data_IF_386261562394
#
_entry.id   IF_386261562394
#
_cell.length_a   1.000
_cell.length_b   1.000
_cell.length_c   1.000
_cell.angle_alpha   90.00
_cell.angle_beta   90.00
_cell.angle_gamma   90.00
#
_symmetry.space_group_name_H-M   'P 1'
#
loop_
_entity.id
_entity.type
_entity.pdbx_description
1 polymer ?
#
# COMPACT_ATOMS: atom_id res chain seq x y z
N UNK A 1 33.03 31.16 -9.03
CA UNK A 1 33.42 29.88 -9.26
C UNK A 1 32.87 28.79 -8.54
N UNK A 2 32.33 29.37 -6.97
CA UNK A 2 31.64 28.53 -5.99
C UNK A 2 30.06 28.05 -6.93
N UNK A 3 29.48 28.65 -7.31
CA UNK A 3 27.80 28.34 -7.95
C UNK A 3 28.44 26.97 -8.99
N UNK A 4 29.05 27.28 -9.87
CA UNK A 4 29.65 26.79 -11.14
C UNK A 4 29.96 25.03 -10.01
N UNK A 5 30.52 24.84 -8.76
CA UNK A 5 30.83 23.53 -8.60
C UNK A 5 29.68 22.73 -8.01
N UNK A 6 28.84 23.48 -7.20
CA UNK A 6 27.92 24.00 -6.48
C UNK A 6 26.36 23.26 -7.14
N UNK A 7 26.47 23.70 -8.29
CA UNK A 7 25.13 23.30 -8.79
C UNK A 7 25.12 21.96 -9.15
N UNK A 8 26.51 21.22 -10.08
CA UNK A 8 26.45 20.11 -9.90
C UNK A 8 26.18 18.96 -9.02
N UNK A 9 26.93 19.45 -7.61
CA UNK A 9 26.54 18.66 -6.54
C UNK A 9 25.03 18.57 -6.09
N UNK A 10 24.21 19.94 -6.14
CA UNK A 10 22.98 19.92 -5.50
C UNK A 10 22.62 18.78 -6.69
N UNK A 11 22.16 19.13 -7.74
CA UNK A 11 21.57 18.42 -8.84
C UNK A 11 21.90 16.71 -9.05
N UNK A 12 23.14 16.56 -8.24
CA UNK A 12 23.24 14.84 -8.12
C UNK A 12 22.74 14.57 -6.89
N UNK A 13 22.70 15.54 -5.78
CA UNK A 13 21.73 15.13 -4.60
C UNK A 13 20.54 14.64 -4.77
N UNK A 14 19.69 15.71 -5.91
CA UNK A 14 18.36 15.78 -6.04
C UNK A 14 18.12 14.13 -6.91
N UNK A 15 18.70 13.77 -8.02
CA UNK A 15 18.66 12.72 -8.52
C UNK A 15 18.42 11.49 -7.69
N UNK A 16 19.49 11.62 -6.71
CA UNK A 16 19.45 10.54 -5.44
C UNK A 16 18.44 10.30 -4.58
N UNK A 17 17.77 11.39 -4.45
CA UNK A 17 16.51 11.65 -3.34
C UNK A 17 15.38 11.14 -4.93
N UNK A 18 15.12 11.32 -5.70
CA UNK A 18 14.20 10.98 -6.45
C UNK A 18 13.39 9.12 -6.65
N UNK A 19 14.59 8.16 -6.51
CA UNK A 19 13.86 6.99 -5.80
C UNK A 19 13.30 6.92 -4.93
N UNK A 20 13.90 6.95 -3.38
CA UNK A 20 13.52 7.59 -2.66
C UNK A 20 11.90 7.40 -2.13
N UNK A 21 11.84 9.02 -2.86
CA UNK A 21 10.77 9.62 -2.25
C UNK A 21 10.36 8.97 -3.42
N UNK A 22 9.85 8.53 -4.43
CA UNK A 22 8.45 7.71 -5.78
C UNK A 22 8.30 6.30 -4.91
N UNK A 23 9.20 5.52 -3.88
CA UNK A 23 9.50 4.80 -2.97
C UNK A 23 8.52 4.84 -1.77
N UNK A 24 8.56 6.18 -1.75
CA UNK A 24 7.91 6.47 -0.23
C UNK A 24 6.57 6.63 -0.36
N UNK A 25 6.50 7.21 -1.53
CA UNK A 25 4.58 7.53 -2.35
C UNK A 25 3.98 6.57 -2.86
N UNK A 26 4.55 5.15 -3.08
CA UNK A 26 4.23 3.73 -3.89
C UNK A 26 3.59 3.45 -2.16
N UNK A 27 4.78 3.30 -1.10
CA UNK A 27 4.41 2.64 0.12
C UNK A 27 3.19 3.47 0.72
N UNK A 28 3.12 4.50 0.73
CA UNK A 28 1.67 5.60 1.26
C UNK A 28 0.21 5.01 0.55
N UNK A 29 0.74 5.01 -0.93
CA UNK A 29 -0.64 4.35 -1.43
C UNK A 29 -0.82 2.93 -1.17
N UNK A 30 -0.08 1.98 -0.93
CA UNK A 30 -0.30 0.38 -0.23
C UNK A 30 -0.68 0.73 1.07
N UNK A 31 -0.27 1.39 1.67
CA UNK A 31 -0.70 1.75 3.19
C UNK A 31 -2.09 2.31 3.43
N UNK A 32 -2.90 3.53 2.40
CA UNK A 32 -4.18 3.50 2.42
C UNK A 32 -4.45 2.69 1.66
N UNK A 33 -4.30 2.15 0.59
CA UNK A 33 -5.28 0.47 -0.11
C UNK A 33 -5.62 -0.29 1.08
N UNK A 34 -4.50 -0.49 1.93
CA UNK A 34 -4.63 -1.40 2.86
C UNK A 34 -5.64 -1.17 4.19
N UNK A 35 -5.37 0.41 4.48
CA UNK A 35 -6.41 0.50 5.21
C UNK A 35 -7.62 0.83 5.24
N UNK A 36 -8.32 1.39 3.55
CA UNK A 36 -9.20 0.85 3.13
C UNK A 36 -9.69 -0.30 3.11
N UNK A 37 -9.40 -1.12 2.61
CA UNK A 37 -9.45 -2.57 2.49
C UNK A 37 -9.87 -3.35 3.95
N UNK A 38 -9.49 -3.43 5.06
CA UNK A 38 -10.48 -3.42 6.37
C UNK A 38 -11.55 -2.69 6.56
N UNK A 39 -11.62 -1.52 6.08
CA UNK A 39 -13.13 -1.08 6.06
C UNK A 39 -14.31 -1.90 4.80
N UNK A 40 -13.72 -1.88 3.58
CA UNK A 40 -14.67 -2.63 2.96
C UNK A 40 -15.12 -4.20 3.03
N UNK A 41 -13.36 -4.39 3.82
CA UNK A 41 -13.99 -6.11 4.21
C UNK A 41 -14.99 -6.11 5.74
N UNK A 42 -15.31 -5.01 6.12
CA UNK A 42 -15.82 -5.20 7.33
C UNK A 42 -16.97 -5.02 6.94
N UNK A 43 -17.51 -4.34 5.80
CA UNK A 43 -19.03 -4.56 5.22
C UNK A 43 -19.48 -5.42 4.63
N UNK A 44 -18.67 -6.54 4.85
CA UNK A 44 -18.98 -7.90 4.39
C UNK A 44 -18.58 -8.53 3.08
N UNK A 45 -17.79 -7.56 2.19
CA UNK A 45 -17.89 -7.91 1.10
C UNK A 45 -16.66 -8.81 0.38
N UNK A 46 -17.15 -9.40 -0.39
CA UNK A 46 -15.67 -10.50 -0.98
C UNK A 46 -14.76 -10.48 -1.19
N UNK A 47 -14.10 -11.42 -0.61
CA UNK A 47 -12.07 -11.33 -1.23
C UNK A 47 -12.19 -10.94 -2.70
N UNK A 48 -12.75 -11.26 -3.48
CA UNK A 48 -12.74 -10.98 -4.93
C UNK A 48 -12.79 -9.40 -5.00
N UNK A 49 -14.20 -8.83 -3.99
CA UNK A 49 -14.44 -7.55 -4.51
C UNK A 49 -13.27 -6.78 -3.70
N UNK A 50 -13.29 -7.24 -2.83
CA UNK A 50 -11.82 -6.32 -1.54
C UNK A 50 -10.22 -6.34 -2.62
N UNK A 51 -10.17 -7.60 -3.45
CA UNK A 51 -8.59 -7.11 -4.10
C UNK A 51 -9.49 -6.38 -5.43
N UNK A 52 -10.48 -6.16 -5.84
CA UNK A 52 -10.78 -5.76 -7.20
C UNK A 52 -10.99 -4.11 -6.84
N UNK A 53 -11.09 -3.56 -5.17
CA UNK A 53 -11.09 -2.83 -5.03
C UNK A 53 -9.59 -1.57 -4.56
N UNK A 54 -8.58 -3.12 -4.27
CA UNK A 54 -7.26 -2.47 -3.94
C UNK A 54 -6.60 -1.93 -5.23
N UNK A 55 -6.98 -3.29 -6.22
CA UNK A 55 -6.26 -3.05 -7.48
C UNK A 55 -6.64 -1.61 -7.99
N UNK A 56 -7.74 -1.02 -7.69
CA UNK A 56 -8.45 0.57 -8.35
C UNK A 56 -7.41 1.51 -7.42
N UNK A 57 -7.56 1.18 -6.36
CA UNK A 57 -6.37 2.34 -5.80
C UNK A 57 -4.93 2.27 -5.86
N UNK A 58 -4.67 1.33 -6.66
CA UNK A 58 -3.32 0.85 -6.30
C UNK A 58 -2.95 1.44 -7.75
N UNK A 59 -3.84 1.61 -9.21
CA UNK A 59 -3.29 2.20 -10.53
C UNK A 59 -2.82 3.62 -10.05
N UNK A 60 -3.35 4.17 -8.58
CA UNK A 60 -2.51 5.45 -8.75
C UNK A 60 -0.68 5.57 -8.75
N UNK A 61 -0.15 4.41 -8.36
CA UNK A 61 1.19 4.00 -8.34
C UNK A 61 1.60 3.93 -10.17
N UNK A 62 2.45 5.05 -10.87
CA UNK A 62 2.80 5.02 -12.03
C UNK A 62 3.68 3.54 -12.00
N UNK A 63 3.23 3.40 -13.25
CA UNK A 63 3.86 2.22 -14.07
C UNK A 63 5.38 2.36 -14.54
N UNK A 64 6.06 3.02 -13.52
CA UNK A 64 7.51 3.33 -14.03
C UNK A 64 8.43 2.44 -13.25
N UNK A 65 9.59 1.93 -13.62
CA UNK A 65 10.66 1.57 -12.46
C UNK A 65 11.22 2.40 -11.25
N UNK A 66 11.06 3.64 -11.47
CA UNK A 66 10.97 4.19 -10.00
C UNK A 66 10.12 3.94 -8.87
N UNK A 67 8.92 3.44 -9.16
CA UNK A 67 7.76 3.14 -8.74
C UNK A 67 7.45 1.95 -7.93
N UNK A 68 7.39 1.19 -9.05
CA UNK A 68 6.62 -0.04 -9.19
C UNK A 68 7.55 -0.73 -10.29
N UNK A 69 7.92 -2.33 -9.80
CA UNK A 69 7.55 -3.12 -11.46
C UNK A 69 6.80 -4.59 -11.51
N UNK A 70 6.55 -5.06 -12.51
CA UNK A 70 5.55 -6.22 -12.86
C UNK A 70 4.26 -5.60 -13.26
N UNK A 71 4.10 -4.68 -13.29
CA UNK A 71 2.41 -3.95 -13.64
C UNK A 71 1.48 -4.50 -12.86
N UNK A 72 0.46 -4.54 -13.20
CA UNK A 72 -0.38 -4.58 -12.20
C UNK A 72 -0.80 -6.22 -11.82
N UNK A 73 -0.31 -6.95 -12.40
CA UNK A 73 -0.59 -8.30 -12.03
C UNK A 73 0.77 -8.75 -10.70
N UNK A 74 1.70 -8.21 -10.76
CA UNK A 74 2.47 -7.91 -9.54
C UNK A 74 2.18 -7.55 -8.27
N UNK A 75 0.82 -6.80 -8.15
CA UNK A 75 0.35 -6.56 -6.77
C UNK A 75 -0.41 -7.75 -6.27
N UNK A 76 0.38 -8.08 -5.27
CA UNK A 76 -0.50 -9.21 -4.11
C UNK A 76 -0.82 -8.31 -2.72
N UNK A 77 -2.24 -8.53 -2.93
CA UNK A 77 -3.44 -8.50 -1.98
C UNK A 77 -3.86 -9.55 -1.08
N UNK A 78 -3.73 -9.39 0.16
CA UNK A 78 -4.37 -10.20 1.31
C UNK A 78 -4.90 -9.71 2.23
N UNK A 79 -6.37 -9.98 2.61
CA UNK A 79 -6.69 -9.80 3.46
C UNK A 79 -7.45 -10.85 3.81
N UNK A 80 -7.41 -10.67 5.29
CA UNK A 80 -7.76 -12.32 5.98
C UNK A 80 -9.00 -11.59 7.20
N UNK A 81 -9.90 -12.02 7.88
CA UNK A 81 -11.06 -12.07 8.71
C UNK A 81 -10.53 -13.12 10.10
N UNK A 82 -10.34 -12.39 11.03
CA UNK A 82 -9.86 -13.56 12.23
C UNK A 82 -10.88 -13.39 13.40
N UNK A 83 -10.96 -14.02 14.58
CA UNK A 83 -11.92 -14.17 15.70
C UNK A 83 -13.59 -13.84 15.57
N UNK A 84 -13.87 -14.46 14.03
CA UNK A 84 -15.03 -14.25 13.78
C UNK A 84 -15.89 -12.98 13.77
N UNK A 85 -14.82 -12.57 12.70
CA UNK A 85 -15.11 -11.33 11.65
C UNK A 85 -14.86 -10.06 12.83
N UNK A 86 -14.51 -9.77 13.95
CA UNK A 86 -13.79 -9.14 15.08
C UNK A 86 -12.24 -8.29 14.93
N UNK A 87 -11.63 -8.94 13.54
CA UNK A 87 -10.60 -8.11 13.28
C UNK A 87 -10.30 -8.78 12.18
N UNK A 88 -9.73 -7.54 11.10
CA UNK A 88 -9.57 -7.66 9.75
C UNK A 88 -8.48 -7.31 9.25
N UNK A 89 -7.24 -8.11 8.44
CA UNK A 89 -5.73 -7.52 8.44
C UNK A 89 -5.96 -7.76 7.04
N UNK A 90 -5.51 -6.68 6.29
CA UNK A 90 -4.73 -6.14 5.09
C UNK A 90 -3.35 -6.14 4.62
N UNK A 91 -3.39 -6.53 3.90
CA UNK A 91 -1.72 -6.50 3.50
C UNK A 91 -1.57 -6.00 1.70
N UNK A 92 -1.00 -5.26 1.10
CA UNK A 92 -0.75 -5.17 -0.32
C UNK A 92 1.14 -5.09 -0.26
N UNK A 93 1.38 -5.71 -0.85
CA UNK A 93 2.81 -6.59 -1.50
C UNK A 93 2.62 -6.05 -3.16
N UNK A 94 4.42 -5.59 -3.52
CA UNK A 94 4.35 -5.52 -4.91
C UNK A 94 6.54 -5.10 -4.84
N UNK A 95 6.58 -5.51 -6.03
CA UNK A 95 8.07 -5.15 -5.99
C UNK A 95 8.36 -3.97 -6.92
N UNK A 96 10.23 -3.63 -6.50
CA UNK A 96 10.51 -2.21 -6.59
C UNK A 96 12.14 -2.58 -6.97
N UNK A 97 12.46 -1.89 -8.51
CA UNK A 97 13.84 -2.92 -8.82
C UNK A 97 14.93 -1.20 -8.15
N UNK A 98 15.70 -1.63 -7.08
CA UNK A 98 16.78 -0.52 -6.89
C UNK A 98 17.38 -0.30 -8.00
N UNK A 99 17.96 1.10 -7.95
CA UNK A 99 18.90 1.70 -9.32
C UNK A 99 20.49 1.27 -8.16
N UNK A 100 21.69 1.22 -9.05
CA UNK A 100 22.78 0.66 -8.67
C UNK A 100 23.15 2.10 -8.09
N UNK A 101 23.01 3.23 -7.29
CA UNK A 101 23.12 3.84 -6.79
C UNK A 101 22.56 4.18 -5.00
N UNK A 102 21.10 4.00 -5.49
CA UNK A 102 20.32 4.19 -4.34
C UNK A 102 19.98 2.76 -3.91
N UNK A 103 20.70 1.20 -3.86
CA UNK A 103 20.38 0.35 -3.44
C UNK A 103 20.19 0.54 -2.11
N UNK A 104 21.49 1.07 -1.06
CA UNK A 104 21.07 0.88 -0.24
C UNK A 104 20.25 1.23 0.57
N UNK A 105 19.54 2.32 0.37
CA UNK A 105 18.35 3.19 0.87
C UNK A 105 17.29 2.46 0.76
N UNK A 106 17.05 2.02 -0.99
CA UNK A 106 16.09 1.06 -1.36
C UNK A 106 15.69 -0.24 -0.45
N UNK A 107 16.84 -1.27 -0.24
CA UNK A 107 16.52 -2.16 0.60
C UNK A 107 16.60 -1.84 2.19
N UNK A 108 16.47 -0.40 2.70
CA UNK A 108 16.00 -0.16 4.16
C UNK A 108 14.84 0.04 4.00
N UNK A 109 14.28 0.23 2.70
CA UNK A 109 12.66 0.48 2.86
C UNK A 109 12.04 -0.57 2.59
N UNK A 110 12.68 -1.73 2.26
CA UNK A 110 12.13 -2.99 1.99
C UNK A 110 12.68 -4.52 2.31
N UNK A 111 12.06 -5.46 2.09
CA UNK A 111 13.03 -6.26 2.24
C UNK A 111 13.98 -7.08 0.52
N UNK A 112 15.07 -7.53 0.44
CA UNK A 112 15.60 -7.46 -0.33
C UNK A 112 14.90 -9.10 -1.12
N UNK A 113 14.97 -9.34 -2.43
CA UNK A 113 14.12 -10.23 -3.04
C UNK A 113 15.57 -10.55 -4.24
N UNK A 114 15.34 -11.98 -4.85
CA UNK A 114 16.06 -12.13 -6.26
C UNK A 114 15.79 -10.99 -7.44
N UNK A 115 14.27 -10.90 -7.21
CA UNK A 115 13.79 -9.98 -8.37
C UNK A 115 13.86 -8.69 -8.23
N UNK A 116 14.20 -8.42 -7.02
CA UNK A 116 14.25 -6.60 -6.55
C UNK A 116 14.37 -6.50 -5.25
N UNK A 117 13.36 -5.58 -4.88
CA UNK A 117 12.93 -5.12 -3.43
C UNK A 117 11.72 -4.98 -3.26
N UNK A 118 11.05 -6.56 -2.47
CA UNK A 118 9.45 -6.58 -1.88
C UNK A 118 9.27 -4.93 -1.14
N UNK A 119 7.70 -4.30 -1.86
CA UNK A 119 7.43 -2.98 -0.74
C UNK A 119 6.29 -3.70 -0.08
N UNK A 120 6.53 -3.73 1.19
CA UNK A 120 5.04 -4.41 1.81
C UNK A 120 4.56 -3.24 2.95
N UNK A 121 3.17 -3.34 2.92
CA UNK A 121 1.92 -2.25 3.44
C UNK A 121 0.85 -3.00 4.35
N UNK A 122 0.66 -2.76 5.40
CA UNK A 122 -0.47 -3.77 5.96
C UNK A 122 -1.08 -3.14 7.15
N UNK A 123 -1.83 -3.41 7.36
CA UNK A 123 -2.71 -2.63 8.36
C UNK A 123 -3.94 -3.86 9.13
N UNK A 124 -3.93 -4.00 10.59
CA UNK A 124 -4.87 -4.33 11.28
C UNK A 124 -6.22 -3.58 11.91
N UNK A 125 -7.29 -3.91 11.47
CA UNK A 125 -8.20 -2.89 12.52
C UNK A 125 -9.36 -3.67 13.32
N UNK A 126 -9.78 -3.57 14.28
CA UNK A 126 -11.08 -3.78 15.04
C UNK A 126 -11.78 -3.72 14.54
N UNK A 127 -13.17 -4.70 14.19
CA UNK A 127 -13.97 -4.12 13.62
C UNK A 127 -15.67 -4.77 14.39
N UNK A 128 -16.52 -4.22 14.64
CA UNK A 128 -17.73 -4.24 15.20
C UNK A 128 -19.34 -4.93 14.34
N UNK A 129 -18.78 -6.38 14.10
CA UNK A 129 -19.84 -6.87 13.28
C UNK A 129 -21.05 -6.59 13.52
N UNK A 130 -21.69 -6.48 14.75
CA UNK A 130 -22.73 -6.21 15.43
C UNK A 130 -23.34 -4.79 14.50
N UNK A 131 -22.26 -4.08 14.50
CA UNK A 131 -22.98 -2.52 14.03
C UNK A 131 -23.07 -2.50 12.53
N UNK A 132 -22.46 -3.29 11.82
CA UNK A 132 -22.86 -3.31 10.03
C UNK A 132 -23.93 -4.48 9.96
N UNK A 133 -24.39 -5.26 10.98
CA UNK A 133 -25.47 -6.39 10.99
C UNK A 133 -26.52 -5.90 11.61
N UNK A 134 -27.39 -5.26 10.76
CA UNK A 134 -28.61 -5.16 11.20
C UNK A 134 -29.88 -4.53 10.06
N UNK A 135 -30.87 -5.15 10.30
CA UNK A 135 -32.18 -4.41 9.75
C UNK A 135 -33.02 -3.32 10.27
N UNK A 136 -33.32 -2.61 9.02
CA UNK A 136 -34.45 -1.55 9.52
C UNK A 136 -35.12 -1.43 10.92
N UNK A 137 -35.57 -2.63 10.89
CA UNK A 137 -36.51 -2.82 12.38
C UNK A 137 -35.98 -3.25 13.40
N UNK A 138 -34.64 -4.00 13.92
CA UNK A 138 -34.00 -3.84 14.32
C UNK A 138 -33.12 -2.10 15.10
N UNK A 139 -32.91 -1.50 14.37
CA UNK A 139 -32.47 0.17 14.71
C UNK A 139 -33.74 1.09 15.05
N UNK A 140 -34.60 0.51 14.36
CA UNK A 140 -36.24 1.34 15.04
C UNK A 140 -36.56 0.92 16.65
N UNK A 141 -36.41 -0.43 16.82
CA UNK A 141 -36.80 -0.85 17.97
C UNK A 141 -35.27 -0.17 19.26
N UNK A 142 -34.45 -0.07 18.54
CA UNK A 142 -33.25 0.85 19.86
C UNK A 142 -33.75 2.17 20.11
N UNK A 143 -34.97 2.86 19.66
CA UNK A 143 -35.38 3.90 19.84
C UNK A 143 -36.37 4.64 20.50
N UNK A 144 -37.49 3.25 20.71
CA UNK A 144 -38.53 3.14 21.06
C UNK A 144 -38.24 2.67 22.87
#
# INVERSE_FOLDING_TARGET
MEAAALLPTLLLLLGLLVQPVCLLYTKAVMAQAASELTRVRATGQSDEACRQYALRRLEAVPEVPLFHVGGPEDWEVVVSATDGGACVEASVSGHARPQPLTGAVVRALGEGDPEGVVLRAGTRARVRPDWVVGDYGSWMSMWE
#
